data_IF_777221363005
#
_entry.id   IF_777221363005
#
_cell.length_a   1.000
_cell.length_b   1.000
_cell.length_c   1.000
_cell.angle_alpha   90.00
_cell.angle_beta   90.00
_cell.angle_gamma   90.00
#
_symmetry.space_group_name_H-M   'P 1'
#
loop_
_entity.id
_entity.type
_entity.pdbx_description
1 polymer ?
#
# COMPACT_ATOMS: atom_id res chain seq x y z
N UNK A 1 -18.18 -9.43 -18.02
CA UNK A 1 -17.32 -7.97 -17.82
C UNK A 1 -17.12 -7.59 -15.98
N UNK A 2 -18.24 -7.86 -15.43
CA UNK A 2 -18.22 -7.17 -13.96
C UNK A 2 -17.77 -8.20 -13.02
N UNK A 3 -17.79 -9.64 -13.39
CA UNK A 3 -16.69 -10.39 -12.19
C UNK A 3 -15.36 -10.30 -12.60
N UNK A 4 -14.45 -9.76 -13.85
CA UNK A 4 -13.24 -9.38 -14.05
C UNK A 4 -12.68 -8.76 -13.39
N UNK A 5 -13.53 -7.50 -13.06
CA UNK A 5 -13.53 -6.65 -12.44
C UNK A 5 -13.22 -6.18 -11.22
N UNK A 6 -14.61 -6.98 -10.45
CA UNK A 6 -14.39 -7.58 -8.33
C UNK A 6 -13.05 -8.18 -8.25
N UNK A 7 -13.05 -9.63 -9.22
CA UNK A 7 -11.49 -10.13 -9.09
C UNK A 7 -10.13 -9.24 -8.91
N UNK A 8 -10.30 -8.70 -9.90
CA UNK A 8 -8.76 -7.23 -10.37
C UNK A 8 -9.11 -6.16 -8.59
N UNK A 9 -10.06 -6.29 -8.61
CA UNK A 9 -10.35 -5.14 -7.34
C UNK A 9 -9.74 -5.79 -5.81
N UNK A 10 -10.14 -6.88 -5.75
CA UNK A 10 -9.78 -8.24 -4.38
C UNK A 10 -8.53 -8.08 -4.51
N UNK A 11 -7.59 -8.62 -6.12
CA UNK A 11 -6.22 -8.91 -5.88
C UNK A 11 -5.51 -7.69 -5.76
N UNK A 12 -5.92 -6.31 -6.17
CA UNK A 12 -5.62 -5.21 -6.05
C UNK A 12 -5.31 -4.91 -4.80
N UNK A 13 -6.65 -4.96 -3.93
CA UNK A 13 -6.85 -4.60 -2.55
C UNK A 13 -5.56 -5.38 -1.54
N UNK A 14 -5.86 -6.75 -2.20
CA UNK A 14 -4.47 -7.55 -1.24
C UNK A 14 -3.26 -7.56 -1.27
N UNK A 15 -2.83 -6.79 -2.38
CA UNK A 15 -1.81 -6.82 -3.19
C UNK A 15 -1.04 -5.46 -1.92
N UNK A 16 -2.15 -4.35 -1.88
CA UNK A 16 -2.06 -2.88 -1.01
C UNK A 16 -2.04 -3.60 0.44
N UNK A 17 -2.47 -4.09 1.01
CA UNK A 17 -2.51 -4.55 2.56
C UNK A 17 -1.29 -5.73 2.54
N UNK A 18 -0.72 -6.37 1.68
CA UNK A 18 0.82 -6.95 1.49
C UNK A 18 1.61 -6.11 1.48
N UNK A 19 1.63 -4.81 0.76
CA UNK A 19 2.54 -3.99 0.99
C UNK A 19 2.90 -3.22 2.53
N UNK A 20 1.38 -2.89 2.63
CA UNK A 20 1.58 -2.21 4.13
C UNK A 20 2.06 -2.95 4.86
N UNK A 21 1.61 -4.31 5.60
CA UNK A 21 1.76 -4.96 6.44
C UNK A 21 3.54 -5.60 5.88
N UNK A 22 4.08 -5.45 5.21
CA UNK A 22 5.49 -5.83 4.63
C UNK A 22 6.23 -4.36 4.78
N UNK A 23 5.88 -3.20 4.52
CA UNK A 23 6.74 -1.71 5.00
C UNK A 23 6.51 -1.52 6.45
N UNK A 24 5.05 -2.21 7.36
CA UNK A 24 5.17 -2.44 8.85
C UNK A 24 6.22 -2.87 9.67
N UNK A 25 6.29 -4.88 9.09
CA UNK A 25 7.26 -5.31 9.31
C UNK A 25 8.71 -5.17 9.20
N UNK A 26 9.10 -4.56 8.63
CA UNK A 26 10.30 -3.70 8.27
C UNK A 26 10.73 -2.41 8.82
N UNK A 27 10.28 -1.80 9.62
CA UNK A 27 10.06 -0.45 9.87
C UNK A 27 11.94 -0.11 10.79
N UNK A 28 12.45 -1.62 11.04
CA UNK A 28 13.64 -1.68 12.07
C UNK A 28 14.76 -2.81 11.62
N UNK A 29 13.96 -3.26 10.18
CA UNK A 29 15.15 -4.46 9.71
C UNK A 29 15.55 -3.75 8.57
N UNK A 30 16.53 -4.63 7.76
CA UNK A 30 17.23 -4.54 6.33
C UNK A 30 16.47 -4.95 5.51
N UNK A 31 15.84 -3.99 4.23
CA UNK A 31 15.05 -4.62 3.01
C UNK A 31 15.41 -4.21 1.79
N UNK A 32 16.15 -5.00 1.20
CA UNK A 32 16.37 -4.81 -0.45
C UNK A 32 17.85 -4.03 -0.14
N UNK A 33 17.91 -2.75 -0.24
CA UNK A 33 19.04 -2.02 -0.59
C UNK A 33 18.73 -0.64 0.84
N UNK A 34 17.55 -0.65 1.62
CA UNK A 34 17.15 -0.04 2.37
C UNK A 34 17.71 -0.25 3.93
N UNK A 35 18.31 0.64 4.58
CA UNK A 35 18.80 0.39 5.96
C UNK A 35 17.70 1.41 7.39
N UNK A 36 15.98 0.74 7.47
CA UNK A 36 16.09 1.38 8.26
C UNK A 36 16.13 2.07 9.82
N UNK A 37 16.74 0.61 10.47
CA UNK A 37 17.67 0.73 11.86
C UNK A 37 18.76 1.55 11.69
N UNK A 38 19.66 1.81 10.74
CA UNK A 38 20.64 3.39 10.83
C UNK A 38 19.83 4.91 10.10
N UNK A 39 18.57 4.32 9.72
CA UNK A 39 17.98 5.68 9.57
C UNK A 39 16.68 5.70 10.28
N UNK A 40 16.39 6.60 11.40
CA UNK A 40 15.24 6.68 12.14
C UNK A 40 14.00 7.08 11.33
N UNK A 41 14.12 8.10 10.27
CA UNK A 41 13.38 8.79 10.02
C UNK A 41 12.47 7.92 8.45
N UNK A 42 13.85 7.20 7.84
CA UNK A 42 13.31 6.13 7.07
C UNK A 42 12.14 5.44 7.86
N UNK A 43 12.70 4.47 8.95
CA UNK A 43 11.11 3.91 9.77
C UNK A 43 10.49 4.31 9.97
N UNK A 44 9.96 6.17 10.12
CA UNK A 44 8.78 6.59 10.24
C UNK A 44 8.25 6.55 9.21
N UNK A 45 8.58 7.10 8.35
CA UNK A 45 8.02 6.77 6.59
C UNK A 45 7.65 5.68 6.38
N UNK A 46 8.74 4.39 6.50
CA UNK A 46 7.57 2.87 6.76
C UNK A 46 6.48 2.40 7.73
N UNK A 47 5.84 3.33 8.62
CA UNK A 47 5.16 3.06 9.60
C UNK A 47 3.89 4.12 9.09
N UNK A 48 4.49 5.27 8.40
CA UNK A 48 3.30 5.88 8.11
C UNK A 48 3.11 5.49 6.66
N UNK A 49 3.57 5.14 6.00
CA UNK A 49 3.21 4.76 4.65
C UNK A 49 2.68 3.51 5.03
N UNK A 50 3.20 2.66 5.60
CA UNK A 50 2.47 1.27 5.18
C UNK A 50 1.11 1.35 6.57
N UNK A 51 0.74 2.17 7.84
CA UNK A 51 -0.15 2.31 7.55
C UNK A 51 -1.90 2.87 6.46
N UNK A 52 -0.99 4.02 5.95
CA UNK A 52 -2.03 4.14 5.11
C UNK A 52 -2.26 2.85 3.53
N UNK A 53 -1.02 2.73 3.31
CA UNK A 53 -1.76 1.04 2.49
C UNK A 53 -2.43 0.14 2.80
N UNK A 54 -2.27 -0.44 4.52
CA UNK A 54 -3.17 -1.05 5.10
C UNK A 54 -4.62 -0.64 5.10
N UNK A 55 -4.90 0.98 5.51
CA UNK A 55 -5.97 1.28 5.34
C UNK A 55 -7.09 1.36 4.14
N UNK A 56 -5.95 2.22 2.98
CA UNK A 56 -6.82 1.99 1.46
C UNK A 56 -6.89 0.66 1.12
N UNK A 57 -6.39 -0.39 1.30
CA UNK A 57 -6.09 -1.74 1.03
C UNK A 57 -7.70 -2.67 1.46
N UNK A 58 -7.62 -2.37 2.71
CA UNK A 58 -9.30 -2.47 3.73
C UNK A 58 -9.74 -2.20 3.43
N UNK A 59 -9.93 -0.91 2.94
CA UNK A 59 -11.05 0.16 2.48
C UNK A 59 -11.62 -0.07 0.93
N UNK A 60 -10.60 0.00 0.23
CA UNK A 60 -10.98 -0.76 -0.96
C UNK A 60 -11.11 -2.15 -1.23
N UNK A 61 -10.67 -3.15 -0.83
CA UNK A 61 -11.49 -4.68 -0.47
C UNK A 61 -12.81 -4.59 0.00
N UNK A 62 -13.13 -4.00 1.46
CA UNK A 62 -14.42 -3.86 1.98
C UNK A 62 -15.65 -2.81 0.55
N UNK A 63 -15.32 -2.66 0.05
CA UNK A 63 -16.20 -1.31 -0.91
C UNK A 63 -16.29 -2.56 -2.28
N UNK A 64 -15.28 -3.07 -2.23
CA UNK A 64 -15.95 -4.07 -3.18
C UNK A 64 -16.13 -5.09 -2.90
N UNK A 65 -16.97 -6.02 -1.48
CA UNK A 65 -17.32 -6.67 -1.31
C UNK A 65 -18.84 -6.59 -1.22
N UNK A 66 -19.26 -5.31 -0.64
CA UNK A 66 -20.55 -4.47 -0.96
C UNK A 66 -21.02 -4.30 -2.28
N UNK A 67 -20.24 -4.35 -3.01
CA UNK A 67 -20.46 -4.47 -4.67
C UNK A 67 -20.52 -2.93 -5.13
N UNK A 68 -19.71 -2.14 -4.60
CA UNK A 68 -19.57 -0.58 -4.63
C UNK A 68 -18.56 -0.30 -5.57
N UNK A 69 -18.33 -0.54 -6.80
CA UNK A 69 -17.53 -0.76 -7.92
C UNK A 69 -16.50 0.45 -8.01
N UNK A 70 -17.26 1.47 -8.62
CA UNK A 70 -16.60 2.68 -8.68
C UNK A 70 -15.93 3.20 -7.47
N UNK A 71 -16.37 3.63 -6.48
CA UNK A 71 -16.22 3.93 -5.07
C UNK A 71 -14.72 2.85 -4.47
N UNK A 72 -14.44 1.47 -4.78
CA UNK A 72 -13.56 0.73 -5.40
C UNK A 72 -12.14 1.67 -6.00
N UNK A 73 -12.76 1.62 -6.87
CA UNK A 73 -11.82 1.88 -8.38
C UNK A 73 -10.93 3.61 -7.88
N UNK A 74 -12.20 4.20 -7.24
CA UNK A 74 -11.40 5.52 -6.83
C UNK A 74 -10.23 5.20 -6.25
N UNK A 75 -10.62 4.51 -5.11
CA UNK A 75 -9.64 4.48 -3.94
C UNK A 75 -8.42 3.40 -4.25
N UNK A 76 -8.43 2.56 -4.73
CA UNK A 76 -7.16 2.18 -5.78
C UNK A 76 -6.21 3.12 -6.46
N UNK A 77 -6.90 3.31 -7.71
CA UNK A 77 -6.42 4.63 -8.20
C UNK A 77 -5.63 5.67 -6.86
N UNK A 78 -6.13 6.10 -5.97
CA UNK A 78 -5.53 6.74 -5.25
C UNK A 78 -4.58 6.33 -4.89
N UNK A 79 -4.18 5.04 -4.30
CA UNK A 79 -3.57 3.84 -3.95
C UNK A 79 -2.29 3.96 -5.09
N UNK A 80 -3.04 3.90 -5.67
CA UNK A 80 -1.67 3.82 -7.02
C UNK A 80 -0.64 5.27 -7.12
N UNK A 81 -1.31 6.07 -6.67
CA UNK A 81 -0.65 7.20 -7.14
C UNK A 81 0.02 7.48 -5.38
N UNK A 82 0.08 7.09 -4.36
CA UNK A 82 0.58 6.91 -2.77
C UNK A 82 1.76 6.27 -3.76
N UNK A 83 1.47 5.06 -4.21
CA UNK A 83 2.64 4.22 -4.13
C UNK A 83 3.81 4.65 -4.99
N UNK A 84 3.14 5.13 -6.24
CA UNK A 84 4.25 6.21 -6.99
C UNK A 84 5.29 7.36 -5.97
N UNK A 85 4.35 8.14 -5.28
CA UNK A 85 5.16 9.41 -4.30
C UNK A 85 5.68 8.28 -3.64
N UNK A 86 5.40 7.32 -2.74
CA UNK A 86 6.57 6.70 -2.06
C UNK A 86 7.63 6.13 -2.85
N UNK A 87 7.55 5.54 -3.63
CA UNK A 87 8.87 4.97 -4.71
C UNK A 87 10.34 6.30 -4.42
N UNK A 88 9.44 7.43 -4.98
CA UNK A 88 10.37 8.63 -4.93
C UNK A 88 10.69 9.06 -3.63
N UNK A 89 10.02 9.08 -3.06
CA UNK A 89 10.48 9.06 -0.86
C UNK A 89 11.82 8.14 -1.12
N UNK A 90 11.55 6.84 -1.21
CA UNK A 90 12.43 5.56 -1.12
C UNK A 90 13.40 6.11 -1.78
N UNK A 91 13.45 6.49 -2.71
CA UNK A 91 14.78 6.94 -3.80
C UNK A 91 15.81 7.91 -3.34
N UNK A 92 14.96 8.90 -1.89
CA UNK A 92 15.87 10.09 -1.22
C UNK A 92 16.39 8.97 -0.25
N UNK A 93 16.42 7.66 0.16
CA UNK A 93 17.35 7.17 0.91
C UNK A 93 18.21 5.89 0.87
N UNK A 94 18.37 6.17 -0.93
CA UNK A 94 19.67 5.06 -1.72
C UNK A 94 21.30 6.33 -1.39
#
# INVERSE_FOLDING_TARGET
MKILAIILLIVVSSILLFMGGYLLGHQRKPFLVFHPESTPTLGGVLKVCGLILLALGALSLFITIIGQILWALLIVLCAAFFVSILSFIMLTYL
#
